data_IF_674124846354
#
_entry.id   IF_674124846354
#
_cell.length_a   1.000
_cell.length_b   1.000
_cell.length_c   1.000
_cell.angle_alpha   90.00
_cell.angle_beta   90.00
_cell.angle_gamma   90.00
#
_symmetry.space_group_name_H-M   'P 1'
#
loop_
_entity.id
_entity.type
_entity.pdbx_description
1 polymer ?
#
# COMPACT_ATOMS: atom_id res chain seq x y z
N UNK A 1 -22.41 41.76 -62.77
CA UNK A 1 -20.90 42.28 -62.48
C UNK A 1 -20.72 41.44 -61.09
N UNK A 2 -20.24 40.07 -61.35
CA UNK A 2 -20.06 40.27 -59.61
C UNK A 2 -19.17 38.59 -59.88
N UNK A 3 -17.54 38.90 -59.37
CA UNK A 3 -16.78 37.64 -59.56
C UNK A 3 -17.21 36.78 -58.52
N UNK A 4 -17.13 35.48 -58.82
CA UNK A 4 -17.13 34.40 -57.80
C UNK A 4 -15.79 33.88 -57.41
N UNK A 5 -15.12 34.21 -56.16
CA UNK A 5 -13.71 33.33 -55.98
C UNK A 5 -14.30 32.14 -55.49
N UNK A 6 -14.00 31.26 -56.18
CA UNK A 6 -14.02 29.69 -56.08
C UNK A 6 -12.55 29.56 -55.24
N UNK A 7 -12.70 29.06 -54.02
CA UNK A 7 -11.51 28.55 -53.40
C UNK A 7 -11.12 27.29 -53.58
N UNK A 8 -11.03 26.54 -54.35
CA UNK A 8 -10.25 25.66 -55.04
C UNK A 8 -9.34 25.26 -53.38
N UNK A 9 -9.41 24.32 -52.73
CA UNK A 9 -8.35 23.79 -51.76
C UNK A 9 -8.56 22.34 -52.15
N UNK A 10 -7.01 22.80 -52.66
CA UNK A 10 -6.17 21.30 -53.11
C UNK A 10 -5.67 20.60 -52.01
N UNK A 11 -6.13 19.63 -51.62
CA UNK A 11 -5.87 18.82 -50.50
C UNK A 11 -4.20 18.04 -51.26
N UNK A 12 -3.43 18.34 -51.08
CA UNK A 12 -2.43 17.65 -51.29
C UNK A 12 -1.79 16.80 -50.33
N UNK A 13 -2.26 15.42 -50.62
CA UNK A 13 -2.06 14.11 -49.92
C UNK A 13 -0.73 14.08 -50.11
N UNK A 14 0.33 14.16 -49.34
CA UNK A 14 1.57 14.33 -49.11
C UNK A 14 1.40 12.59 -48.80
N UNK A 15 1.57 11.72 -49.73
CA UNK A 15 2.01 10.18 -49.47
C UNK A 15 3.64 10.83 -48.86
N UNK A 16 3.66 10.93 -47.71
CA UNK A 16 5.74 10.67 -46.90
C UNK A 16 5.63 9.22 -47.32
N UNK A 17 6.27 9.14 -48.16
CA UNK A 17 6.89 8.05 -48.36
C UNK A 17 7.73 7.89 -47.53
N UNK A 18 8.04 6.88 -46.02
CA UNK A 18 9.33 6.45 -45.39
C UNK A 18 10.47 6.25 -46.37
N UNK A 19 10.98 6.98 -46.63
CA UNK A 19 12.48 6.89 -46.59
C UNK A 19 13.11 6.82 -45.48
N UNK A 20 13.84 5.34 -45.34
CA UNK A 20 14.12 5.12 -44.04
C UNK A 20 15.73 6.01 -44.02
N UNK A 21 15.62 6.76 -44.33
CA UNK A 21 16.76 7.61 -44.36
C UNK A 21 16.61 9.28 -44.20
N UNK A 22 15.40 9.87 -43.78
CA UNK A 22 15.67 11.17 -43.05
C UNK A 22 15.90 10.50 -41.59
N UNK A 23 17.17 11.22 -41.53
CA UNK A 23 17.71 11.05 -39.85
C UNK A 23 16.61 12.56 -39.41
N UNK A 24 15.76 11.84 -39.40
CA UNK A 24 14.95 12.68 -37.55
C UNK A 24 16.36 12.49 -36.58
N UNK A 25 16.53 13.46 -36.04
CA UNK A 25 17.26 13.60 -35.04
C UNK A 25 16.35 12.95 -33.65
N UNK A 26 16.48 11.68 -33.42
CA UNK A 26 16.09 11.57 -32.89
C UNK A 26 16.37 12.03 -31.26
N UNK A 27 15.76 12.48 -30.03
CA UNK A 27 16.89 12.77 -29.16
C UNK A 27 17.58 11.47 -28.61
N UNK A 28 18.90 11.39 -28.70
CA UNK A 28 19.42 10.34 -28.58
C UNK A 28 19.34 9.63 -27.22
N UNK A 29 18.62 8.16 -27.59
CA UNK A 29 18.24 7.76 -26.64
C UNK A 29 17.24 6.89 -26.53
N UNK A 30 16.29 7.43 -27.46
CA UNK A 30 14.80 6.14 -27.59
C UNK A 30 15.24 5.03 -27.91
N UNK A 31 15.17 4.08 -26.87
CA UNK A 31 14.82 2.31 -27.28
C UNK A 31 13.90 2.54 -28.45
N UNK A 32 13.83 1.53 -29.15
CA UNK A 32 12.95 1.03 -30.40
C UNK A 32 11.65 1.39 -29.50
N UNK A 33 10.67 0.93 -30.40
CA UNK A 33 9.07 1.71 -29.88
C UNK A 33 9.16 0.45 -29.14
N UNK A 34 9.39 -0.82 -28.88
CA UNK A 34 9.40 -1.89 -28.13
C UNK A 34 10.53 -2.18 -26.49
N UNK A 35 10.85 -0.52 -26.62
CA UNK A 35 12.38 -0.55 -25.40
C UNK A 35 13.19 -1.43 -25.52
N UNK A 36 13.08 -2.11 -26.49
CA UNK A 36 14.50 -2.91 -26.40
C UNK A 36 15.80 -1.89 -26.48
N UNK A 37 16.78 -1.95 -25.77
CA UNK A 37 17.71 -1.47 -25.68
C UNK A 37 18.99 -1.73 -26.76
N UNK A 38 19.51 -0.94 -27.27
CA UNK A 38 20.43 -1.44 -28.23
C UNK A 38 21.60 -1.52 -26.91
N UNK A 39 22.10 -3.18 -27.36
CA UNK A 39 23.11 -3.88 -26.31
C UNK A 39 24.67 -3.02 -26.68
N UNK A 40 24.33 -2.91 -27.97
CA UNK A 40 25.45 -2.22 -29.13
C UNK A 40 26.45 -1.15 -29.00
N UNK A 41 25.52 -0.08 -28.46
CA UNK A 41 25.86 1.39 -28.16
C UNK A 41 25.65 1.60 -26.60
N UNK A 42 26.77 1.92 -26.27
CA UNK A 42 27.11 1.89 -24.46
C UNK A 42 26.64 3.17 -23.92
N UNK A 43 26.32 4.07 -25.17
CA UNK A 43 25.71 5.11 -24.75
C UNK A 43 24.13 5.37 -24.85
N UNK A 44 23.46 4.32 -25.27
CA UNK A 44 21.84 4.35 -25.71
C UNK A 44 21.30 4.76 -24.20
N UNK A 45 20.51 5.86 -24.07
CA UNK A 45 19.94 5.51 -23.17
C UNK A 45 19.09 4.68 -22.45
N UNK A 46 18.71 4.67 -21.14
CA UNK A 46 17.83 3.27 -20.56
C UNK A 46 17.22 4.15 -19.94
N UNK A 47 15.68 4.02 -20.18
CA UNK A 47 14.81 4.52 -19.89
C UNK A 47 14.15 3.80 -18.38
N UNK A 48 13.88 4.27 -17.33
CA UNK A 48 13.33 3.62 -16.21
C UNK A 48 11.98 2.77 -16.03
N UNK A 49 11.81 1.92 -15.99
CA UNK A 49 10.41 1.11 -15.83
C UNK A 49 10.21 0.40 -14.97
N UNK A 50 8.93 0.58 -14.32
CA UNK A 50 8.93 -0.39 -13.13
C UNK A 50 7.31 -1.07 -13.05
N UNK A 51 7.48 -1.96 -12.71
CA UNK A 51 6.49 -3.33 -12.25
C UNK A 51 5.73 -3.35 -10.28
N UNK A 52 4.74 -3.68 -10.81
CA UNK A 52 4.19 -3.60 -9.37
C UNK A 52 3.48 -5.29 -9.22
N UNK A 53 4.03 -5.68 -7.93
CA UNK A 53 3.76 -6.69 -7.32
C UNK A 53 2.90 -7.14 -6.12
N UNK A 54 2.71 -7.72 -5.46
CA UNK A 54 2.15 -8.37 -4.06
C UNK A 54 1.08 -7.84 -4.06
N UNK A 55 0.08 -7.65 -4.53
CA UNK A 55 -1.91 -7.47 -4.26
C UNK A 55 -2.07 -8.51 -4.88
N UNK A 56 -2.84 -9.47 -4.53
CA UNK A 56 -3.20 -10.30 -5.46
C UNK A 56 -5.17 -9.89 -5.05
N UNK A 57 -5.41 -10.76 -5.89
CA UNK A 57 -7.25 -10.42 -6.49
C UNK A 57 -8.18 -11.22 -5.31
N UNK A 58 -9.13 -10.10 -5.63
CA UNK A 58 -10.71 -10.94 -4.85
C UNK A 58 -10.81 -10.61 -3.83
N UNK A 59 -11.47 -9.36 -3.57
CA UNK A 59 -12.11 -9.46 -2.69
C UNK A 59 -13.00 -7.92 -2.64
N UNK A 60 -14.36 -7.93 -2.27
CA UNK A 60 -15.58 -6.80 -2.40
C UNK A 60 -14.65 -5.69 -1.59
N UNK A 61 -14.37 -4.34 -2.25
CA UNK A 61 -13.94 -3.35 -1.53
C UNK A 61 -14.37 -3.03 -0.49
N UNK A 62 -13.33 -2.98 1.01
CA UNK A 62 -13.61 -2.38 2.11
C UNK A 62 -13.06 -0.89 1.72
N UNK A 63 -13.37 0.17 2.36
CA UNK A 63 -13.20 1.37 1.88
C UNK A 63 -11.87 1.71 2.73
N UNK A 64 -10.86 2.46 2.39
CA UNK A 64 -9.36 2.59 2.92
C UNK A 64 -8.80 1.74 2.60
N UNK A 65 -8.80 0.13 2.58
CA UNK A 65 -7.56 -0.58 1.88
C UNK A 65 -7.48 -0.71 0.63
N UNK A 66 -6.30 -0.64 0.09
CA UNK A 66 -5.58 -1.22 -1.04
C UNK A 66 -6.09 -2.93 -0.95
N UNK A 67 -6.82 -2.97 -2.00
CA UNK A 67 -7.12 -4.36 -2.14
C UNK A 67 -6.80 -4.71 -3.92
N UNK A 68 -7.10 -3.79 -4.90
CA UNK A 68 -6.59 -3.92 -6.19
C UNK A 68 -5.82 -2.66 -6.30
N UNK A 69 -4.67 -2.79 -7.50
CA UNK A 69 -4.27 -1.33 -8.22
C UNK A 69 -5.17 -0.65 -8.87
N UNK A 70 -5.79 0.37 -8.45
CA UNK A 70 -7.01 0.92 -9.32
C UNK A 70 -6.32 2.35 -9.57
N UNK A 71 -5.81 3.41 -10.67
CA UNK A 71 -4.98 4.46 -10.24
C UNK A 71 -4.39 4.88 -8.92
N UNK A 72 -3.88 3.50 -8.22
CA UNK A 72 -3.71 3.89 -7.11
C UNK A 72 -1.74 5.02 -7.04
N UNK A 73 -1.94 5.89 -6.27
CA UNK A 73 -0.38 6.96 -6.35
C UNK A 73 0.57 6.52 -4.78
N UNK A 74 1.70 6.20 -5.36
CA UNK A 74 2.61 5.77 -4.58
C UNK A 74 3.81 6.27 -4.92
N UNK A 75 4.72 6.49 -3.41
CA UNK A 75 5.88 7.18 -3.66
C UNK A 75 7.13 6.26 -4.15
N UNK A 76 8.03 6.21 -4.71
CA UNK A 76 8.89 5.59 -5.12
C UNK A 76 10.50 6.62 -4.95
N UNK A 77 11.23 5.42 -4.84
CA UNK A 77 12.75 5.73 -4.45
C UNK A 77 13.44 4.78 -5.42
N UNK A 78 14.59 5.28 -5.58
CA UNK A 78 15.80 4.78 -6.57
C UNK A 78 16.96 5.23 -5.93
N UNK A 79 17.27 4.32 -5.16
CA UNK A 79 18.95 4.74 -4.50
C UNK A 79 19.96 3.74 -4.63
N UNK A 80 21.03 4.39 -4.49
CA UNK A 80 22.50 3.56 -4.55
C UNK A 80 22.71 2.66 -3.20
N UNK A 81 23.09 1.47 -3.63
CA UNK A 81 23.46 0.77 -3.04
C UNK A 81 24.86 0.04 -2.86
N UNK A 82 25.26 0.63 -3.83
CA UNK A 82 27.12 0.52 -3.46
C UNK A 82 27.48 1.12 -2.20
N UNK A 83 29.07 0.36 -1.45
CA UNK A 83 29.23 0.36 -0.29
C UNK A 83 29.92 2.05 -0.26
N UNK A 84 30.05 2.24 -1.52
CA UNK A 84 30.85 3.85 -1.36
C UNK A 84 30.39 5.12 -1.54
N UNK A 85 29.10 4.91 -1.69
CA UNK A 85 28.36 5.86 -1.02
C UNK A 85 27.80 5.55 0.77
N UNK A 86 27.92 6.18 1.67
CA UNK A 86 27.61 6.04 3.21
C UNK A 86 26.10 6.53 3.45
N UNK A 87 25.86 7.87 2.70
CA UNK A 87 24.71 8.34 2.49
C UNK A 87 23.86 9.08 1.55
N UNK A 88 22.74 9.05 0.94
CA UNK A 88 22.19 9.37 -0.31
C UNK A 88 22.35 10.94 0.00
N UNK A 89 22.53 11.66 -1.09
CA UNK A 89 22.84 13.05 -1.11
C UNK A 89 22.50 13.18 -2.25
N UNK A 90 21.46 14.30 -3.04
CA UNK A 90 21.32 14.63 -3.99
C UNK A 90 22.87 15.50 -5.03
N UNK A 91 22.42 15.06 -6.22
CA UNK A 91 23.53 15.46 -7.19
C UNK A 91 24.93 14.97 -7.27
N UNK A 92 25.05 13.76 -6.29
CA UNK A 92 26.35 12.50 -6.18
C UNK A 92 25.72 11.21 -6.84
N UNK A 93 24.51 11.48 -7.52
CA UNK A 93 24.63 9.99 -8.69
C UNK A 93 23.77 9.12 -7.43
N UNK A 94 23.76 9.07 -6.20
CA UNK A 94 23.67 8.02 -5.08
C UNK A 94 22.20 7.96 -5.18
N UNK A 95 21.48 9.13 -5.68
CA UNK A 95 19.91 9.06 -5.77
C UNK A 95 19.47 9.09 -7.27
N UNK A 96 18.55 8.34 -8.12
CA UNK A 96 18.23 8.22 -9.03
C UNK A 96 16.37 8.88 -9.10
N UNK A 97 16.06 7.94 -8.24
CA UNK A 97 14.21 8.49 -8.20
C UNK A 97 14.54 8.97 -6.47
N UNK A 98 14.06 10.41 -6.36
CA UNK A 98 13.52 10.83 -4.33
C UNK A 98 12.01 11.10 -4.68
N UNK A 99 11.22 10.33 -4.08
CA UNK A 99 10.00 10.69 -3.93
C UNK A 99 9.02 10.71 -4.55
N UNK A 100 9.29 10.06 -6.07
CA UNK A 100 8.90 10.03 -7.12
C UNK A 100 7.33 9.67 -7.20
N UNK A 101 6.55 10.49 -7.47
CA UNK A 101 5.25 10.06 -7.81
C UNK A 101 4.68 9.02 -8.59
N UNK A 102 4.30 7.79 -8.53
CA UNK A 102 4.35 6.64 -8.93
C UNK A 102 2.78 6.62 -8.70
N UNK A 103 1.90 6.15 -10.43
CA UNK A 103 0.43 5.95 -10.58
C UNK A 103 0.47 4.47 -10.66
N UNK A 104 -0.33 3.29 -10.31
CA UNK A 104 -0.36 2.13 -10.84
C UNK A 104 -1.71 1.80 -11.27
N UNK A 105 -1.60 1.38 -12.53
CA UNK A 105 -2.86 1.07 -13.07
C UNK A 105 -3.10 -0.40 -13.00
N UNK A 106 -3.48 -0.93 -12.10
CA UNK A 106 -3.85 -2.60 -12.36
C UNK A 106 -5.08 -2.99 -13.43
N UNK A 107 -5.14 -4.46 -13.70
CA UNK A 107 -6.45 -4.63 -13.96
C UNK A 107 -8.00 -5.02 -13.01
N UNK A 108 -9.08 -4.88 -13.69
CA UNK A 108 -9.72 -5.05 -12.52
C UNK A 108 -9.69 -6.20 -11.57
N UNK A 109 -9.12 -7.71 -12.34
CA UNK A 109 -9.08 -8.92 -12.41
C UNK A 109 -7.37 -9.18 -11.45
N UNK A 110 -6.48 -8.29 -10.76
CA UNK A 110 -5.46 -8.09 -9.84
C UNK A 110 -4.58 -8.30 -10.57
N UNK A 111 -4.28 -9.03 -11.68
CA UNK A 111 -3.56 -9.69 -12.52
C UNK A 111 -2.19 -8.34 -12.66
N UNK A 112 -0.96 -9.03 -12.02
CA UNK A 112 -0.06 -8.18 -12.02
C UNK A 112 0.03 -7.61 -13.40
N UNK A 113 0.37 -6.49 -14.06
CA UNK A 113 1.14 -5.97 -14.97
C UNK A 113 2.09 -5.26 -15.18
N UNK A 114 2.78 -5.96 -16.38
CA UNK A 114 4.38 -5.38 -15.98
C UNK A 114 4.36 -3.85 -16.55
N UNK A 115 5.16 -3.62 -15.99
CA UNK A 115 5.21 -2.05 -16.44
C UNK A 115 4.21 -1.16 -15.90
N UNK A 116 3.68 -1.76 -14.75
CA UNK A 116 2.12 -1.07 -13.84
C UNK A 116 2.22 0.44 -13.56
N UNK A 117 3.86 0.74 -13.09
CA UNK A 117 3.96 1.99 -12.03
C UNK A 117 4.48 3.12 -13.41
N UNK A 118 3.57 3.96 -13.61
CA UNK A 118 3.38 5.04 -14.00
C UNK A 118 4.22 5.95 -13.46
N UNK A 119 5.48 6.79 -13.89
CA UNK A 119 6.34 7.85 -13.02
C UNK A 119 6.86 8.80 -14.19
N UNK A 120 7.29 9.86 -14.25
CA UNK A 120 7.99 10.90 -15.13
C UNK A 120 9.33 10.33 -15.47
N UNK A 121 9.45 10.66 -16.76
CA UNK A 121 10.37 10.44 -17.82
C UNK A 121 11.55 10.18 -16.75
N UNK A 122 12.27 8.94 -16.52
CA UNK A 122 13.54 9.38 -16.29
C UNK A 122 14.87 8.36 -16.60
N UNK A 123 15.92 8.43 -17.00
CA UNK A 123 16.83 7.53 -17.31
C UNK A 123 17.66 7.07 -16.51
N UNK A 124 18.16 5.61 -16.80
CA UNK A 124 20.14 5.67 -15.71
C UNK A 124 20.78 6.09 -16.03
N UNK A 125 21.68 6.66 -15.30
CA UNK A 125 22.69 7.39 -15.59
C UNK A 125 23.65 6.60 -16.76
N UNK A 126 24.35 7.36 -17.63
CA UNK A 126 25.11 6.80 -18.73
C UNK A 126 26.38 6.00 -17.51
N UNK A 127 26.78 6.39 -16.99
CA UNK A 127 27.64 5.96 -15.79
C UNK A 127 27.09 4.32 -15.42
N UNK A 128 27.91 3.37 -15.56
CA UNK A 128 27.44 1.61 -15.41
C UNK A 128 27.51 1.33 -13.54
N UNK A 129 28.67 2.52 -12.87
CA UNK A 129 29.39 2.26 -11.81
C UNK A 129 28.02 2.17 -10.07
N UNK A 130 27.45 2.89 -10.90
CA UNK A 130 26.27 2.85 -10.13
C UNK A 130 25.01 1.86 -9.51
N UNK A 131 24.82 1.59 -8.95
CA UNK A 131 23.60 0.04 -8.94
C UNK A 131 22.71 0.87 -7.98
N UNK A 132 21.36 0.46 -8.37
CA UNK A 132 19.81 0.82 -7.61
C UNK A 132 19.19 0.44 -7.13
N UNK A 133 18.64 0.08 -5.77
CA UNK A 133 17.51 -0.74 -5.36
C UNK A 133 16.77 0.20 -5.50
N UNK A 134 15.41 0.09 -5.79
CA UNK A 134 13.53 0.74 -5.98
C UNK A 134 13.16 0.13 -4.91
N UNK A 135 12.43 1.47 -4.18
CA UNK A 135 11.54 1.05 -2.96
C UNK A 135 10.71 1.42 -3.08
N UNK A 136 9.06 1.30 -3.40
CA UNK A 136 7.81 1.54 -2.79
C UNK A 136 7.25 1.92 -1.45
N UNK A 137 6.14 2.95 -1.57
CA UNK A 137 5.05 3.15 -0.35
C UNK A 137 3.71 3.52 -0.67
N UNK A 138 3.39 3.32 0.58
CA UNK A 138 1.49 3.90 0.42
C UNK A 138 1.34 4.24 1.64
N UNK A 139 0.48 5.05 1.64
CA UNK A 139 0.12 6.57 0.49
C UNK A 139 0.81 7.31 0.55
N UNK A 140 1.59 7.67 -0.75
CA UNK A 140 2.44 8.72 -1.52
C UNK A 140 1.87 9.93 -0.50
N UNK A 141 3.36 10.73 -0.18
CA UNK A 141 2.98 11.52 0.66
C UNK A 141 3.83 12.74 0.05
N UNK A 142 3.59 13.91 -0.41
CA UNK A 142 4.34 14.79 -1.35
C UNK A 142 3.62 16.44 -1.91
N UNK A 143 4.31 16.88 -2.61
CA UNK A 143 3.32 17.93 -3.33
C UNK A 143 2.18 17.09 -4.04
N UNK A 144 1.11 17.58 -3.86
CA UNK A 144 -0.23 16.99 -4.62
C UNK A 144 -0.64 16.02 -3.78
N UNK A 145 -0.45 15.65 -2.76
CA UNK A 145 -1.13 14.91 -2.22
C UNK A 145 -1.76 14.60 -0.96
N UNK A 146 -3.00 14.33 -0.29
CA UNK A 146 -3.52 14.60 0.94
C UNK A 146 -2.72 14.87 2.23
N UNK A 147 -1.39 14.00 2.48
CA UNK A 147 -0.21 14.21 2.94
C UNK A 147 1.00 14.89 2.96
N UNK A 148 0.63 16.18 2.97
CA UNK A 148 1.86 17.48 1.79
C UNK A 148 3.27 17.15 2.71
N UNK A 149 3.68 16.88 3.44
CA UNK A 149 4.52 16.65 4.22
C UNK A 149 5.41 15.26 3.30
N UNK A 150 6.55 14.93 2.94
CA UNK A 150 7.24 14.54 2.39
C UNK A 150 8.27 12.91 3.14
N UNK A 151 8.71 12.27 2.84
CA UNK A 151 9.33 11.56 3.58
C UNK A 151 11.11 12.01 3.95
N UNK A 152 11.52 11.87 5.19
CA UNK A 152 13.08 12.46 5.35
C UNK A 152 14.14 11.60 4.78
N UNK A 153 15.54 11.91 4.35
CA UNK A 153 16.23 11.02 4.36
C UNK A 153 17.25 11.61 5.66
N UNK A 154 17.87 10.92 6.12
CA UNK A 154 18.85 11.38 7.39
C UNK A 154 20.01 10.48 7.44
N UNK A 155 20.56 10.46 7.35
CA UNK A 155 22.04 9.05 8.44
C UNK A 155 21.70 8.04 7.18
N UNK A 156 21.42 7.78 5.99
CA UNK A 156 21.20 6.90 5.26
C UNK A 156 20.09 6.04 5.52
N UNK A 157 18.90 6.44 6.11
CA UNK A 157 17.70 5.94 6.08
C UNK A 157 16.72 7.02 5.23
N UNK A 158 15.52 6.55 4.82
CA UNK A 158 14.66 7.36 4.01
C UNK A 158 13.15 7.03 5.01
N UNK A 159 12.91 8.02 5.69
CA UNK A 159 11.78 7.48 6.97
C UNK A 159 10.35 8.02 6.84
N UNK A 160 9.24 7.38 6.79
CA UNK A 160 8.11 8.40 6.81
C UNK A 160 7.29 8.20 7.94
N UNK A 161 6.80 9.35 8.53
CA UNK A 161 5.79 9.42 9.41
C UNK A 161 4.26 9.46 9.47
N UNK A 162 3.65 8.56 9.66
CA UNK A 162 2.02 8.20 9.81
C UNK A 162 1.39 8.16 10.45
N UNK A 163 0.41 9.48 10.33
CA UNK A 163 -1.18 9.18 11.44
C UNK A 163 -2.18 8.36 11.11
N UNK A 164 -2.42 7.92 11.89
CA UNK A 164 -3.53 6.34 11.69
C UNK A 164 -4.57 7.45 12.41
N UNK A 165 -5.74 6.76 11.78
CA UNK A 165 -7.14 7.05 12.74
C UNK A 165 -7.89 5.62 12.73
N UNK A 166 -7.33 4.38 12.15
CA UNK A 166 -7.89 3.22 11.54
C UNK A 166 -8.43 2.72 10.22
N UNK A 167 -8.36 4.13 9.28
CA UNK A 167 -8.75 4.19 8.01
C UNK A 167 -7.47 3.83 7.19
N UNK A 168 -6.79 4.06 7.11
CA UNK A 168 -5.74 4.33 6.24
C UNK A 168 -4.60 3.20 6.43
N UNK A 169 -4.03 2.77 5.07
CA UNK A 169 -3.47 1.52 5.19
C UNK A 169 -2.43 1.77 4.60
N UNK A 170 -0.99 1.41 5.14
CA UNK A 170 0.27 1.40 5.13
C UNK A 170 0.91 0.36 4.34
N UNK A 171 1.30 0.02 2.86
CA UNK A 171 2.09 -0.54 2.20
C UNK A 171 3.73 -0.28 2.08
N UNK A 172 4.35 -1.49 1.74
CA UNK A 172 5.80 -1.14 1.62
C UNK A 172 5.54 -2.44 0.48
N UNK A 173 6.95 -1.18 -0.62
CA UNK A 173 7.88 -2.91 -1.13
C UNK A 173 9.63 -2.34 -1.69
N UNK A 174 9.72 -3.53 -2.01
CA UNK A 174 11.11 -3.21 -2.99
C UNK A 174 11.68 -3.87 -4.21
N UNK A 175 12.48 -3.22 -4.96
CA UNK A 175 12.81 -4.53 -5.85
C UNK A 175 14.19 -4.60 -5.87
N UNK A 176 14.93 -5.51 -5.65
CA UNK A 176 16.43 -5.89 -5.79
C UNK A 176 16.77 -6.85 -6.50
N UNK A 177 17.35 -6.29 -7.65
CA UNK A 177 17.89 -7.25 -8.58
C UNK A 177 18.79 -8.20 -8.26
N UNK A 178 18.04 -9.01 -8.54
CA UNK A 178 19.01 -10.22 -8.53
C UNK A 178 20.45 -10.71 -9.71
N UNK A 179 21.65 -11.55 -9.14
CA UNK A 179 22.80 -10.97 -9.98
C UNK A 179 22.17 -11.81 -11.54
N UNK A 180 22.28 -11.08 -12.35
CA UNK A 180 22.29 -12.29 -13.85
C UNK A 180 23.62 -12.34 -14.08
N UNK A 181 23.50 -13.04 -15.25
CA UNK A 181 24.95 -13.71 -15.79
C UNK A 181 24.78 -12.99 -17.20
N UNK A 182 26.26 -11.76 -17.35
CA UNK A 182 26.68 -10.73 -18.72
C UNK A 182 26.08 -12.14 -19.78
N UNK A 183 25.76 -11.47 -21.34
CA UNK A 183 25.54 -11.96 -22.60
C UNK A 183 26.44 -12.55 -22.71
N UNK A 184 28.12 -12.27 -22.54
CA UNK A 184 28.98 -12.52 -23.13
C UNK A 184 29.84 -13.57 -22.22
N UNK A 185 29.09 -14.02 -20.99
CA UNK A 185 29.53 -15.32 -20.08
C UNK A 185 30.65 -14.30 -19.18
N UNK A 186 31.01 -13.01 -18.95
CA UNK A 186 31.81 -12.56 -18.20
C UNK A 186 31.49 -12.50 -16.48
N UNK A 187 30.80 -10.77 -16.16
CA UNK A 187 30.72 -10.58 -14.93
C UNK A 187 29.18 -10.52 -14.75
N UNK A 188 28.91 -11.06 -13.33
CA UNK A 188 27.51 -10.89 -12.95
C UNK A 188 27.01 -9.56 -12.46
N UNK A 189 25.83 -8.95 -13.29
CA UNK A 189 25.61 -7.36 -13.00
C UNK A 189 24.56 -8.37 -11.51
N UNK A 190 24.57 -7.02 -10.89
CA UNK A 190 23.89 -6.84 -9.18
C UNK A 190 23.85 -5.96 -9.27
N UNK A 191 22.36 -5.69 -9.21
CA UNK A 191 21.41 -4.35 -9.09
C UNK A 191 21.03 -3.83 -10.33
N UNK A 192 20.39 -2.56 -10.56
CA UNK A 192 20.08 -2.01 -11.50
C UNK A 192 20.32 -0.81 -12.35
N UNK A 193 21.27 -0.84 -13.09
CA UNK A 193 21.84 0.03 -13.74
C UNK A 193 21.71 0.10 -15.55
N UNK A 194 21.83 0.97 -16.10
CA UNK A 194 22.08 1.08 -17.73
C UNK A 194 22.52 -0.47 -17.99
N UNK A 195 23.66 -0.67 -17.32
CA UNK A 195 24.56 -1.71 -17.76
C UNK A 195 23.91 -3.21 -17.57
N UNK A 196 23.00 -3.41 -16.55
CA UNK A 196 21.94 -4.61 -16.48
C UNK A 196 21.30 -4.64 -17.54
N UNK A 197 20.55 -3.77 -18.29
CA UNK A 197 19.62 -3.46 -19.44
C UNK A 197 20.21 -3.77 -20.58
N UNK A 198 21.75 -3.18 -21.23
CA UNK A 198 22.12 -3.57 -21.88
C UNK A 198 22.71 -4.55 -22.21
N UNK A 199 23.24 -5.35 -21.07
CA UNK A 199 23.91 -6.59 -20.93
C UNK A 199 23.60 -8.07 -20.66
N UNK A 200 22.83 -7.92 -19.37
CA UNK A 200 22.04 -8.96 -19.30
C UNK A 200 21.04 -9.68 -20.13
N UNK A 201 21.59 -11.07 -20.24
CA UNK A 201 20.31 -11.87 -21.11
C UNK A 201 19.27 -11.63 -20.33
N UNK A 202 18.78 -11.94 -19.32
CA UNK A 202 17.23 -12.19 -18.71
C UNK A 202 16.85 -10.95 -17.60
N UNK A 203 17.39 -9.83 -18.15
CA UNK A 203 17.23 -8.41 -17.46
C UNK A 203 15.49 -8.37 -17.51
N UNK A 204 15.07 -8.39 -15.97
CA UNK A 204 13.82 -8.25 -16.12
C UNK A 204 13.39 -6.44 -15.58
N UNK A 205 12.08 -5.94 -15.80
CA UNK A 205 11.44 -4.78 -15.42
C UNK A 205 11.51 -4.62 -13.71
N UNK A 206 12.45 -4.11 -13.42
CA UNK A 206 12.12 -3.73 -11.84
C UNK A 206 10.65 -3.88 -10.98
N UNK A 207 10.20 -4.87 -10.73
CA UNK A 207 8.85 -5.28 -10.40
C UNK A 207 8.82 -5.22 -8.25
N UNK A 208 8.12 -4.10 -7.82
CA UNK A 208 8.14 -3.82 -6.41
C UNK A 208 7.35 -4.45 -6.13
N UNK A 209 7.30 -5.52 -5.12
CA UNK A 209 6.79 -6.22 -4.76
C UNK A 209 5.90 -5.17 -3.82
N UNK A 210 4.62 -5.11 -3.12
CA UNK A 210 4.39 -4.33 -2.29
C UNK A 210 3.42 -5.03 -1.60
N UNK A 211 3.26 -4.97 0.19
CA UNK A 211 2.93 -5.37 1.28
C UNK A 211 2.21 -4.60 1.91
N UNK A 212 0.88 -5.18 2.53
CA UNK A 212 0.70 -4.21 3.98
C UNK A 212 1.50 -4.19 5.05
N UNK A 213 1.73 -3.37 5.68
CA UNK A 213 2.34 -3.54 7.06
C UNK A 213 1.22 -3.39 8.01
N UNK A 214 0.05 -3.37 7.75
CA UNK A 214 -0.57 -3.08 9.19
C UNK A 214 -1.74 -4.44 9.15
N UNK A 215 -2.53 -4.36 10.56
CA UNK A 215 -3.53 -5.81 10.62
C UNK A 215 -4.81 -5.01 10.71
N UNK A 216 -5.87 -5.78 9.63
CA UNK A 216 -6.90 -5.66 9.34
C UNK A 216 -8.05 -6.58 10.38
N UNK A 217 -8.75 -5.41 11.27
CA UNK A 217 -10.02 -5.61 12.12
C UNK A 217 -11.34 -5.35 11.63
N UNK A 218 -12.28 -6.40 11.27
CA UNK A 218 -13.02 -6.49 11.19
C UNK A 218 -14.55 -6.75 12.22
N UNK A 219 -15.37 -6.02 12.68
CA UNK A 219 -16.18 -5.63 13.77
C UNK A 219 -17.63 -6.79 13.39
N UNK A 220 -17.90 -7.26 14.05
CA UNK A 220 -19.27 -8.23 13.88
C UNK A 220 -19.92 -8.35 15.67
N UNK A 221 -21.13 -7.46 15.69
CA UNK A 221 -21.67 -7.56 16.67
C UNK A 221 -22.72 -8.89 16.59
N UNK A 222 -22.72 -9.76 17.71
CA UNK A 222 -24.13 -10.98 18.12
C UNK A 222 -24.86 -10.80 19.09
N UNK A 223 -26.01 -10.98 19.21
CA UNK A 223 -26.64 -10.83 20.45
C UNK A 223 -26.60 -12.55 20.65
N UNK A 224 -26.20 -12.64 21.92
CA UNK A 224 -26.03 -14.03 22.43
C UNK A 224 -26.86 -14.02 23.75
N UNK A 225 -27.46 -12.53 24.22
CA UNK A 225 -28.72 -13.08 25.44
C UNK A 225 -30.06 -12.63 25.09
N UNK A 226 -30.96 -13.31 25.75
CA UNK A 226 -32.46 -12.84 25.88
C UNK A 226 -32.33 -11.45 26.37
N UNK A 227 -32.49 -10.39 25.31
CA UNK A 227 -32.88 -8.86 25.28
C UNK A 227 -34.95 -8.89 25.56
N UNK A 228 -35.21 -8.34 26.53
CA UNK A 228 -36.79 -7.34 26.40
C UNK A 228 -36.97 -6.57 25.09
N UNK A 229 -37.37 -6.96 24.58
CA UNK A 229 -38.70 -6.49 23.07
C UNK A 229 -39.21 -5.34 23.45
N UNK A 230 -39.83 -5.03 24.65
CA UNK A 230 -40.51 -4.61 25.30
C UNK A 230 -40.12 -2.50 25.09
N UNK A 231 -40.06 -1.99 23.66
CA UNK A 231 -40.03 -1.00 22.88
C UNK A 231 -38.45 -0.16 22.77
N UNK A 232 -38.55 1.02 22.11
CA UNK A 232 -36.95 1.57 22.28
C UNK A 232 -36.44 2.22 23.37
N UNK A 233 -36.85 2.28 24.73
CA UNK A 233 -36.38 2.89 25.38
C UNK A 233 -35.68 1.86 26.45
N UNK A 234 -36.09 0.03 25.81
CA UNK A 234 -35.07 -0.50 26.35
C UNK A 234 -34.38 -1.41 25.81
N UNK A 235 -34.53 -1.10 24.70
CA UNK A 235 -33.06 -1.73 23.46
C UNK A 235 -31.82 -1.77 24.04
N UNK A 236 -31.03 -2.53 23.80
CA UNK A 236 -29.45 -2.26 23.79
C UNK A 236 -29.25 -2.07 22.86
N UNK A 237 -27.91 -1.06 22.47
CA UNK A 237 -27.18 -0.29 21.81
C UNK A 237 -25.65 -0.79 21.53
N UNK A 238 -25.04 -1.26 21.13
CA UNK A 238 -23.40 -0.83 20.89
C UNK A 238 -23.21 0.54 20.20
N UNK A 239 -22.60 0.76 20.80
CA UNK A 239 -23.23 2.59 20.66
C UNK A 239 -21.49 2.89 19.99
N UNK A 240 -20.32 2.53 20.09
CA UNK A 240 -19.39 2.58 20.14
C UNK A 240 -18.07 1.28 20.34
N UNK A 241 -16.87 1.44 19.68
CA UNK A 241 -15.84 0.47 19.92
C UNK A 241 -14.14 1.30 19.97
N UNK A 242 -13.94 1.36 20.69
CA UNK A 242 -12.28 2.00 20.82
C UNK A 242 -11.17 0.77 21.27
N UNK A 243 -10.04 0.87 20.19
CA UNK A 243 -9.00 0.20 20.43
C UNK A 243 -7.95 0.77 21.01
N UNK A 244 -7.11 0.26 21.66
CA UNK A 244 -5.93 0.87 22.12
C UNK A 244 -4.91 0.51 21.21
N UNK A 245 -4.38 1.50 20.66
CA UNK A 245 -3.47 1.38 19.50
C UNK A 245 -2.62 2.47 19.06
N UNK A 246 -1.37 2.19 18.38
CA UNK A 246 -0.80 3.81 18.18
C UNK A 246 -1.29 4.73 16.81
N UNK A 247 -1.51 5.71 17.43
CA UNK A 247 -1.63 6.77 16.07
C UNK A 247 -1.00 7.16 15.04
N UNK A 248 0.19 7.23 15.67
CA UNK A 248 1.39 7.34 14.72
C UNK A 248 2.40 6.12 14.59
N UNK A 249 3.28 6.23 13.39
CA UNK A 249 3.73 5.19 12.83
C UNK A 249 4.76 5.82 11.90
N UNK A 250 6.09 5.76 12.41
CA UNK A 250 7.22 5.79 11.41
C UNK A 250 7.65 4.48 10.28
N UNK A 251 7.28 4.43 9.40
CA UNK A 251 8.09 3.40 8.09
C UNK A 251 9.56 3.69 7.75
N UNK A 252 9.89 2.62 7.87
CA UNK A 252 11.59 2.69 7.29
C UNK A 252 11.45 2.56 5.85
N UNK A 253 11.47 3.38 4.65
CA UNK A 253 11.17 3.21 3.43
C UNK A 253 12.47 2.14 3.09
N UNK A 254 13.58 2.75 3.21
CA UNK A 254 14.93 2.42 2.55
C UNK A 254 15.95 2.84 3.94
N UNK A 255 16.42 1.64 4.27
CA UNK A 255 17.60 1.87 5.37
C UNK A 255 19.20 1.02 4.49
N UNK A 256 20.10 1.97 4.34
CA UNK A 256 21.48 2.21 3.67
C UNK A 256 22.14 0.92 4.13
N UNK A 257 21.72 0.21 5.65
CA UNK A 257 22.44 -1.06 6.17
C UNK A 257 21.71 -2.05 5.99
N UNK A 258 20.43 -2.15 5.25
CA UNK A 258 19.27 -2.87 5.36
C UNK A 258 19.08 -3.81 5.65
N UNK A 259 18.55 -3.47 7.14
CA UNK A 259 18.13 -4.07 8.17
C UNK A 259 16.95 -3.52 8.64
N UNK A 260 17.06 -2.47 8.51
CA UNK A 260 15.13 -2.01 8.66
C UNK A 260 14.43 -1.57 7.44
N UNK A 261 14.80 -2.05 6.20
CA UNK A 261 13.87 -1.61 5.20
C UNK A 261 12.68 -2.86 4.87
N UNK A 262 11.78 -1.73 5.10
CA UNK A 262 10.17 -1.82 5.02
C UNK A 262 9.74 -2.18 6.80
N UNK A 263 10.38 -1.90 7.61
CA UNK A 263 9.94 -1.71 9.12
C UNK A 263 9.06 -0.78 9.46
N UNK A 264 8.15 -0.76 10.52
CA UNK A 264 6.94 0.07 10.81
C UNK A 264 6.85 0.02 12.57
N UNK A 265 7.38 1.05 12.92
CA UNK A 265 7.39 0.98 14.52
C UNK A 265 6.35 1.99 14.85
N UNK A 266 6.12 2.51 16.09
CA UNK A 266 5.32 3.51 16.88
C UNK A 266 6.57 4.78 16.90
N UNK A 267 5.96 5.51 16.44
CA UNK A 267 6.24 6.92 16.68
C UNK A 267 7.17 7.24 18.26
N UNK A 268 6.61 7.35 18.85
CA UNK A 268 6.37 7.13 20.24
C UNK A 268 5.96 5.30 20.91
N UNK A 269 6.90 4.83 21.09
CA UNK A 269 6.75 3.35 21.64
C UNK A 269 6.04 3.44 23.39
N UNK A 270 7.28 4.48 23.67
CA UNK A 270 6.22 4.25 25.65
C UNK A 270 5.26 5.66 25.47
N UNK A 271 4.18 5.09 25.53
CA UNK A 271 2.76 5.81 25.83
C UNK A 271 2.08 6.44 25.09
N UNK A 272 2.71 6.57 23.45
CA UNK A 272 2.10 7.07 22.69
C UNK A 272 0.85 5.93 21.92
N UNK A 273 0.65 5.25 22.71
CA UNK A 273 -1.12 4.15 22.36
C UNK A 273 -2.02 5.03 22.78
N UNK A 274 -3.03 5.30 22.07
CA UNK A 274 -4.38 5.92 22.49
C UNK A 274 -5.41 5.07 22.19
N UNK A 275 -6.58 5.71 22.61
CA UNK A 275 -7.51 4.23 22.04
C UNK A 275 -8.23 5.58 20.69
N UNK A 276 -8.16 4.08 19.72
CA UNK A 276 -8.92 4.81 18.67
C UNK A 276 -10.62 4.74 18.30
N UNK A 277 -11.48 5.49 18.20
CA UNK A 277 -12.73 4.75 17.81
C UNK A 277 -12.52 3.98 16.15
N UNK A 278 -13.55 2.39 16.09
CA UNK A 278 -13.69 2.59 15.03
C UNK A 278 -14.97 3.34 14.39
N UNK A 279 -15.01 3.67 13.13
CA UNK A 279 -14.91 4.64 12.20
C UNK A 279 -16.09 4.31 11.02
N UNK A 280 -16.90 4.82 10.26
CA UNK A 280 -17.74 4.54 9.51
C UNK A 280 -17.47 4.43 8.01
N UNK A 281 -16.70 5.27 7.56
CA UNK A 281 -15.68 6.08 6.40
C UNK A 281 -14.42 6.52 6.65
N UNK A 282 -13.91 7.17 5.28
CA UNK A 282 -12.57 7.20 5.13
C UNK A 282 -12.29 9.00 6.01
N UNK A 283 -13.68 9.36 6.17
CA UNK A 283 -13.35 11.08 6.64
C UNK A 283 -13.30 11.07 8.12
N UNK A 284 -13.09 9.61 8.44
CA UNK A 284 -13.34 9.35 10.41
C UNK A 284 -14.34 9.64 11.13
N UNK A 285 -15.46 10.01 10.65
CA UNK A 285 -17.07 9.81 11.19
C UNK A 285 -17.22 8.53 11.94
N UNK A 286 -17.72 8.95 13.67
CA UNK A 286 -17.52 7.60 14.07
C UNK A 286 -19.15 6.95 13.92
N UNK A 287 -18.40 5.45 13.65
CA UNK A 287 -19.31 4.43 13.78
C UNK A 287 -21.04 4.13 13.90
N UNK A 288 -21.80 4.06 13.20
CA UNK A 288 -23.44 4.13 13.36
C UNK A 288 -23.80 2.74 14.90
N UNK A 289 -24.46 3.50 15.88
CA UNK A 289 -24.95 2.81 16.47
C UNK A 289 -25.27 1.25 15.85
N UNK A 290 -25.12 -0.22 16.99
CA UNK A 290 -26.09 -1.32 16.69
C UNK A 290 -27.04 -1.44 17.63
N UNK A 291 -28.07 -1.86 17.34
CA UNK A 291 -29.14 -2.37 17.58
C UNK A 291 -29.27 -3.89 18.23
N UNK A 292 -28.47 -3.83 19.13
CA UNK A 292 -28.32 -5.37 19.46
C UNK A 292 -29.74 -6.74 19.76
N UNK A 293 -30.93 -6.06 20.14
CA UNK A 293 -32.19 -6.71 20.12
C UNK A 293 -32.79 -6.84 18.45
N UNK A 294 -31.95 -6.18 17.42
CA UNK A 294 -32.47 -6.25 16.30
C UNK A 294 -31.72 -6.89 15.40
N UNK A 295 -30.83 -7.93 16.10
CA UNK A 295 -29.61 -8.29 14.91
C UNK A 295 -30.18 -9.79 14.84
N UNK A 296 -30.49 -10.38 13.60
CA UNK A 296 -30.32 -11.83 13.13
C UNK A 296 -28.99 -12.35 12.75
N UNK A 297 -28.50 -13.33 13.60
CA UNK A 297 -27.18 -13.54 13.29
C UNK A 297 -26.08 -12.81 13.65
N UNK A 298 -25.32 -11.80 12.82
CA UNK A 298 -24.54 -11.22 12.84
C UNK A 298 -24.62 -9.88 12.23
N UNK A 299 -24.19 -8.77 12.72
CA UNK A 299 -24.19 -7.20 12.53
C UNK A 299 -22.82 -6.38 12.28
N UNK A 300 -22.04 -5.89 11.24
CA UNK A 300 -21.09 -5.18 10.96
C UNK A 300 -21.16 -4.32 12.06
N UNK A 301 -20.12 -4.05 12.22
CA UNK A 301 -20.18 -2.51 13.11
C UNK A 301 -19.07 -1.57 12.55
N UNK A 302 -19.00 -0.30 11.90
CA UNK A 302 -18.15 0.55 11.21
C UNK A 302 -17.62 -0.19 10.09
N UNK A 303 -16.80 0.30 9.52
CA UNK A 303 -15.70 0.01 8.91
C UNK A 303 -14.24 -0.83 9.40
N UNK A 304 -13.87 -1.47 8.03
CA UNK A 304 -12.64 -2.55 8.97
C UNK A 304 -11.82 -1.26 9.28
N UNK A 305 -11.01 -1.57 10.50
CA UNK A 305 -10.03 -0.61 11.21
C UNK A 305 -8.73 -1.00 10.70
N UNK A 306 -7.80 -0.47 10.65
CA UNK A 306 -6.48 -0.52 10.31
C UNK A 306 -5.67 -0.49 11.77
N UNK A 307 -5.13 -1.16 11.93
CA UNK A 307 -4.04 -1.41 13.13
C UNK A 307 -2.82 -1.60 13.43
N UNK A 308 -1.58 -1.31 14.05
CA UNK A 308 -0.36 -1.60 14.38
C UNK A 308 -0.06 -2.79 15.18
N UNK A 309 0.60 -3.74 14.48
CA UNK A 309 1.15 -4.97 15.04
C UNK A 309 2.62 -4.80 15.35
N UNK A 310 2.94 -5.08 16.69
CA UNK A 310 4.33 -6.12 16.43
C UNK A 310 5.10 -6.99 16.19
N UNK A 311 4.32 -7.84 14.96
CA UNK A 311 4.56 -9.20 14.97
C UNK A 311 4.37 -10.13 15.56
N UNK A 312 4.52 -11.23 15.74
CA UNK A 312 5.00 -12.27 16.33
C UNK A 312 4.36 -12.27 17.67
N UNK A 313 5.03 -10.95 18.37
CA UNK A 313 4.68 -10.51 19.74
C UNK A 313 3.10 -10.05 19.90
N UNK A 314 2.45 -9.41 19.31
CA UNK A 314 1.43 -9.31 19.20
C UNK A 314 0.29 -10.12 19.11
N UNK A 315 -0.22 -10.55 20.55
CA UNK A 315 -0.87 -11.78 20.61
C UNK A 315 -2.71 -10.98 21.53
N UNK A 316 -2.16 -9.77 21.51
CA UNK A 316 -3.59 -9.17 22.04
C UNK A 316 -4.10 -8.15 21.89
N UNK A 317 -4.95 -7.53 21.50
CA UNK A 317 -5.86 -5.44 21.39
C UNK A 317 -6.36 -5.81 22.45
N UNK A 318 -6.44 -4.22 23.35
CA UNK A 318 -7.17 -3.85 24.11
C UNK A 318 -8.08 -2.93 23.61
N UNK A 319 -9.49 -3.08 24.14
CA UNK A 319 -10.72 -2.12 23.18
C UNK A 319 -11.26 -2.38 24.56
N UNK A 320 -12.50 -1.35 23.97
CA UNK A 320 -13.71 -0.95 24.88
C UNK A 320 -14.51 -0.87 24.33
N UNK A 321 -16.08 -1.71 24.24
CA UNK A 321 -16.82 -1.64 24.03
C UNK A 321 -18.18 -0.61 24.87
N UNK A 322 -18.65 0.07 24.01
CA UNK A 322 -19.47 1.34 24.78
C UNK A 322 -21.15 0.53 24.26
N UNK A 323 -21.70 0.25 25.83
CA UNK A 323 -23.28 -0.05 25.64
C UNK A 323 -24.08 1.02 26.37
N UNK A 324 -25.10 1.04 25.42
CA UNK A 324 -26.43 1.99 25.98
C UNK A 324 -27.90 1.48 26.18
N UNK A 325 -28.73 1.45 27.14
CA UNK A 325 -29.77 0.99 27.42
C UNK A 325 -30.84 2.33 26.86
N UNK A 326 -31.74 1.52 25.75
CA UNK A 326 -32.34 3.11 25.08
C UNK A 326 -32.11 4.57 24.81
N UNK A 327 -32.60 4.98 24.39
CA UNK A 327 -32.26 6.79 23.68
C UNK A 327 -31.88 7.09 24.90
N UNK A 328 -32.41 7.26 25.99
CA UNK A 328 -31.92 8.42 27.26
C UNK A 328 -31.15 7.61 28.16
N UNK A 329 -30.53 6.55 28.21
CA UNK A 329 -29.73 5.85 29.37
C UNK A 329 -28.56 6.19 29.23
N UNK A 330 -27.94 6.26 30.60
CA UNK A 330 -26.14 6.10 30.45
C UNK A 330 -25.49 5.13 29.82
N UNK A 331 -24.07 6.00 28.88
CA UNK A 331 -23.32 4.79 28.11
C UNK A 331 -22.16 4.50 29.08
N UNK A 332 -22.10 2.90 28.96
CA UNK A 332 -21.39 1.91 29.90
C UNK A 332 -20.04 1.71 29.24
N UNK A 333 -19.03 1.91 29.39
CA UNK A 333 -17.75 1.15 28.77
C UNK A 333 -17.55 -0.48 29.63
N UNK A 334 -17.58 -1.07 28.43
CA UNK A 334 -17.17 -2.31 28.77
C UNK A 334 -15.53 -2.79 28.60
N UNK A 335 -14.52 -2.87 29.08
CA UNK A 335 -13.43 -3.32 28.69
C UNK A 335 -13.34 -4.83 28.00
N UNK A 336 -12.62 -5.04 26.70
CA UNK A 336 -12.09 -6.51 25.97
C UNK A 336 -11.01 -6.39 25.53
N UNK A 337 -10.67 -7.82 25.61
CA UNK A 337 -9.52 -8.46 25.38
C UNK A 337 -9.98 -9.00 23.90
N UNK A 338 -9.23 -8.34 22.65
CA UNK A 338 -9.20 -9.17 21.26
C UNK A 338 -7.58 -10.08 21.63
N UNK A 339 -8.29 -11.37 21.03
CA UNK A 339 -7.06 -12.47 20.98
C UNK A 339 -7.60 -13.74 20.05
N UNK A 340 -6.52 -14.00 19.39
CA UNK A 340 -6.60 -15.55 18.63
C UNK A 340 -6.47 -16.89 19.19
N UNK A 341 -7.08 -17.74 18.66
CA UNK A 341 -7.00 -18.74 19.45
C UNK A 341 -5.80 -19.50 19.62
N UNK A 342 -5.43 -20.36 20.86
CA UNK A 342 -3.90 -20.35 21.23
C UNK A 342 -3.19 -19.89 21.04
N UNK A 343 -3.69 -18.29 21.50
CA UNK A 343 -2.17 -17.08 21.47
C UNK A 343 -1.80 -16.81 20.44
N UNK A 344 -2.30 -16.90 19.60
CA UNK A 344 -1.85 -17.11 17.99
C UNK A 344 -1.09 -15.36 18.02
N UNK A 345 -0.86 -14.94 17.09
CA UNK A 345 0.13 -13.54 17.03
C UNK A 345 -0.57 -13.18 16.05
N UNK A 346 -1.33 -11.75 16.03
CA UNK A 346 -1.69 -10.65 14.95
C UNK A 346 -0.51 -10.43 13.92
N UNK A 347 -1.09 -10.59 12.70
CA UNK A 347 0.30 -10.39 11.88
C UNK A 347 -0.36 -9.40 10.77
N UNK A 348 0.79 -8.35 10.50
CA UNK A 348 0.58 -7.74 9.40
C UNK A 348 0.41 -8.24 8.29
N UNK A 349 -0.90 -7.59 7.38
CA UNK A 349 -1.43 -7.87 5.85
C UNK A 349 -2.12 -9.11 5.76
N UNK A 350 -3.27 -9.11 7.04
CA UNK A 350 -3.87 -10.23 7.90
C UNK A 350 -5.02 -9.38 7.90
N UNK A 351 -6.14 -10.12 7.90
CA UNK A 351 -7.29 -9.52 8.08
C UNK A 351 -8.40 -10.29 9.11
N UNK A 352 -8.87 -9.95 10.56
CA UNK A 352 -9.45 -10.72 11.02
C UNK A 352 -10.58 -10.17 11.53
N UNK A 353 -11.51 -11.33 11.60
CA UNK A 353 -12.97 -10.74 12.10
C UNK A 353 -13.17 -10.96 13.54
N UNK A 354 -13.57 -9.75 14.29
CA UNK A 354 -13.54 -9.68 15.76
C UNK A 354 -14.85 -9.75 16.27
N UNK A 355 -15.31 -10.58 16.49
CA UNK A 355 -17.15 -11.10 16.69
C UNK A 355 -17.41 -10.86 18.08
N UNK A 356 -18.14 -10.07 18.27
CA UNK A 356 -18.16 -9.40 19.70
C UNK A 356 -19.78 -9.97 20.44
N UNK A 357 -19.86 -11.02 20.80
CA UNK A 357 -20.96 -11.05 21.47
C UNK A 357 -21.80 -11.03 22.80
N UNK A 358 -22.52 -9.83 23.10
CA UNK A 358 -23.32 -9.08 23.60
C UNK A 358 -24.48 -10.40 24.88
N UNK A 359 -24.14 -10.32 25.67
CA UNK A 359 -25.08 -11.12 26.64
C UNK A 359 -25.83 -10.28 27.24
N UNK A 360 -25.56 -9.19 27.61
CA UNK A 360 -26.03 -8.07 28.44
C UNK A 360 -25.41 -7.11 29.01
N UNK A 361 -25.37 -5.75 29.56
CA UNK A 361 -25.10 -4.05 29.81
C UNK A 361 -23.44 -4.51 30.80
N UNK A 362 -23.49 -5.62 31.32
CA UNK A 362 -22.83 -6.37 31.61
C UNK A 362 -21.65 -7.17 31.81
N UNK A 363 -22.18 -7.91 30.38
CA UNK A 363 -21.32 -9.35 29.91
C UNK A 363 -21.38 -9.01 28.17
N UNK A 364 -19.89 -8.75 28.18
CA UNK A 364 -19.60 -9.16 26.45
C UNK A 364 -18.20 -10.07 26.42
N UNK A 365 -18.75 -10.60 25.66
CA UNK A 365 -17.64 -12.20 24.64
C UNK A 365 -17.07 -11.87 23.35
N UNK A 366 -15.58 -11.78 23.30
CA UNK A 366 -14.99 -11.74 22.27
C UNK A 366 -14.11 -12.72 21.86
N UNK A 367 -14.49 -12.98 20.15
CA UNK A 367 -13.84 -14.24 19.52
C UNK A 367 -13.10 -13.11 18.25
N UNK A 368 -11.86 -13.32 18.39
CA UNK A 368 -11.24 -12.79 16.80
C UNK A 368 -10.77 -14.28 15.66
N UNK A 369 -10.94 -14.27 14.58
CA UNK A 369 -10.85 -15.20 13.57
C UNK A 369 -9.96 -14.63 12.42
N UNK A 370 -8.94 -15.20 11.70
CA UNK A 370 -8.83 -15.18 10.67
C UNK A 370 -9.74 -14.81 9.72
N UNK A 371 -9.99 -14.49 8.38
CA UNK A 371 -10.67 -13.71 7.27
C UNK A 371 -9.54 -13.76 6.31
N UNK A 372 -10.06 -14.01 5.03
CA UNK A 372 -9.43 -13.46 3.68
C UNK A 372 -8.69 -12.13 3.66
N UNK A 373 -8.04 -11.33 3.40
CA UNK A 373 -7.59 -10.42 3.13
C UNK A 373 -6.58 -10.55 1.69
N UNK A 374 -5.86 -11.36 1.76
CA UNK A 374 -4.63 -12.32 0.76
C UNK A 374 -4.99 -12.98 -0.37
N UNK A 375 -5.03 -12.46 -1.30
CA UNK A 375 -5.56 -13.45 -2.47
C UNK A 375 -4.93 -14.53 -2.62
N UNK A 376 -5.38 -15.57 -2.30
CA UNK A 376 -4.89 -17.14 -3.44
C UNK A 376 -5.24 -18.03 -1.72
N UNK A 377 -5.26 -17.66 -0.59
CA UNK A 377 -5.43 -19.25 -0.01
C UNK A 377 -7.02 -19.33 0.56
N UNK A 378 -8.07 -19.91 0.39
CA UNK A 378 -8.97 -20.32 1.37
C UNK A 378 -8.33 -20.66 2.80
N UNK A 379 -9.04 -19.86 3.53
CA UNK A 379 -8.38 -20.09 4.64
C UNK A 379 -10.22 -20.59 5.56
N UNK A 380 -10.19 -21.78 5.24
CA UNK A 380 -11.25 -22.34 6.36
C UNK A 380 -11.42 -21.50 7.56
N UNK A 381 -12.64 -21.30 8.32
CA UNK A 381 -13.05 -20.63 9.22
C UNK A 381 -12.84 -21.48 10.24
N UNK A 382 -11.97 -20.72 11.21
CA UNK A 382 -11.42 -21.56 12.58
C UNK A 382 -12.45 -21.22 12.80
N UNK A 383 -13.53 -22.10 13.90
CA UNK A 383 -14.78 -22.08 14.46
C UNK A 383 -13.64 -22.62 15.63
N UNK A 384 -13.88 -21.47 16.74
CA UNK A 384 -13.10 -22.08 18.18
C UNK A 384 -14.46 -22.13 19.22
N UNK A 385 -14.35 -23.26 19.49
CA UNK A 385 -14.83 -23.94 20.33
C UNK A 385 -14.99 -23.85 21.41
#
# INVERSE_FOLDING_TARGET
MKKNFLFVMAAAAMLASCSKDAAVSEPAGTGNENGVVDPTDPNSPVLVRLGAGGLGVDVTPTRGVVDSWNNTVVGIYALAKDADFTEWQAGDGSILLENEKGTITGNPDGSVIKDAITIAEKYYPGNNDIHYTFYGYYPYAGADADDTTPPTNENGKVTKTFTINGSQDIMWGQAVATKINNKDGGEQLDGYNALYFRKGQDAATPDIAFEHKLTQLNFKIKKAGEFSTAGPDKQLSVTKIEINTFPSLDLTIADKAGTDNGNIVPTDAIGGAADIPVIKNDAGDDADAVIVDNIDGESAFGTSMMVYTAGETQTTYSAKVYLKMGTDGEEVSSPITIKLAEDAAFEAGKSYNVNIAVNSMMKVEVNATLTKWQPGDDAEDIEIN
#
